data_IF_893888857733
#
_entry.id   IF_893888857733
#
_cell.length_a   1.000
_cell.length_b   1.000
_cell.length_c   1.000
_cell.angle_alpha   90.00
_cell.angle_beta   90.00
_cell.angle_gamma   90.00
#
_symmetry.space_group_name_H-M   'P 1'
#
loop_
_entity.id
_entity.type
_entity.pdbx_description
1 polymer ?
#
# COMPACT_ATOMS: atom_id res chain seq x y z
N UNK A 1 -15.71 7.09 6.54
CA UNK A 1 -14.34 7.27 6.47
C UNK A 1 -13.64 5.99 6.24
N UNK A 2 -12.50 6.47 5.07
CA UNK A 2 -11.80 5.66 4.44
C UNK A 2 -10.20 5.58 5.18
N UNK A 3 -9.42 4.16 5.15
CA UNK A 3 -8.13 4.14 5.82
C UNK A 3 -7.61 3.30 4.68
N UNK A 4 -6.42 4.47 4.09
CA UNK A 4 -5.78 3.78 3.17
C UNK A 4 -4.28 5.24 2.99
N UNK A 5 -3.87 4.96 1.75
CA UNK A 5 -2.75 5.83 1.37
C UNK A 5 -3.31 7.13 0.02
N UNK A 6 -4.75 6.33 -0.44
CA UNK A 6 -5.37 6.98 -1.88
C UNK A 6 -6.88 6.73 -1.41
N UNK A 7 -7.55 7.53 -1.57
CA UNK A 7 -9.32 7.21 -2.21
C UNK A 7 -9.21 6.29 -2.80
N UNK A 8 -10.50 5.46 -2.75
CA UNK A 8 -10.98 4.15 -3.48
C UNK A 8 -11.48 4.93 -4.26
N UNK A 9 -11.30 4.65 -6.02
CA UNK A 9 -11.95 5.15 -7.02
C UNK A 9 -13.44 4.87 -6.90
N UNK A 10 -13.68 3.52 -6.00
CA UNK A 10 -15.46 3.74 -6.27
C UNK A 10 -15.99 4.05 -4.62
N UNK A 11 -14.89 5.00 -3.92
CA UNK A 11 -15.90 5.80 -3.02
C UNK A 11 -14.93 7.07 -2.68
N UNK A 12 -15.27 7.65 -4.14
CA UNK A 12 -14.60 9.18 -4.23
C UNK A 12 -15.27 10.25 -3.43
N UNK A 13 -16.44 10.79 -2.82
CA UNK A 13 -17.17 11.13 -1.63
C UNK A 13 -16.53 10.62 -0.34
N UNK A 14 -16.22 9.83 0.14
CA UNK A 14 -16.17 9.44 1.56
C UNK A 14 -14.28 10.02 1.63
N UNK A 15 -14.80 10.61 3.06
CA UNK A 15 -13.17 11.48 3.03
C UNK A 15 -11.82 10.06 3.90
N UNK A 16 -10.68 10.19 3.08
CA UNK A 16 -9.77 9.63 4.02
C UNK A 16 -9.67 10.27 5.59
N UNK A 17 -9.03 9.27 6.35
CA UNK A 17 -8.81 9.87 7.99
C UNK A 17 -7.39 10.43 8.12
N UNK A 18 -6.78 10.67 7.15
CA UNK A 18 -5.79 11.84 6.70
C UNK A 18 -6.22 12.94 6.88
N UNK A 19 -7.03 12.93 5.70
CA UNK A 19 -8.05 14.71 5.30
C UNK A 19 -8.81 15.19 6.42
N UNK A 20 -9.02 14.29 7.60
CA UNK A 20 -9.85 15.03 9.15
C UNK A 20 -9.29 14.59 9.90
N UNK A 21 -8.42 13.70 10.19
CA UNK A 21 -7.84 13.66 11.38
C UNK A 21 -6.51 14.54 11.98
N UNK A 22 -6.17 15.20 13.30
CA UNK A 22 -5.37 16.43 13.59
C UNK A 22 -4.26 16.07 12.87
N UNK A 23 -3.97 17.18 12.47
CA UNK A 23 -2.25 16.58 12.12
C UNK A 23 -1.42 16.05 12.48
N UNK A 24 -1.45 15.77 13.94
CA UNK A 24 -0.25 15.20 15.25
C UNK A 24 -0.35 13.29 14.61
N UNK A 25 -1.70 13.14 14.19
CA UNK A 25 -1.32 11.74 14.18
C UNK A 25 -1.24 10.97 12.81
N UNK A 26 -1.18 12.27 11.54
CA UNK A 26 -0.66 11.61 10.09
C UNK A 26 0.84 10.85 10.16
N UNK A 27 1.28 10.65 10.54
CA UNK A 27 2.20 9.69 10.85
C UNK A 27 1.76 8.36 10.98
N UNK A 28 1.33 8.63 11.93
CA UNK A 28 0.56 7.02 12.43
C UNK A 28 -0.45 6.79 11.49
N UNK A 29 -1.94 7.33 10.95
CA UNK A 29 -2.53 7.07 9.81
C UNK A 29 -1.81 6.24 8.64
N UNK A 30 -0.89 7.50 8.29
CA UNK A 30 0.24 7.11 6.65
C UNK A 30 1.01 5.77 7.18
N UNK A 31 1.22 5.41 8.49
CA UNK A 31 1.77 3.86 8.50
C UNK A 31 0.87 3.16 8.52
N UNK A 32 0.20 3.23 9.34
CA UNK A 32 -1.28 1.98 9.32
C UNK A 32 -1.69 1.96 7.77
N UNK A 33 -2.13 2.94 7.16
CA UNK A 33 -2.67 3.32 5.72
C UNK A 33 -1.94 2.49 4.29
N UNK A 34 -0.56 2.07 5.10
CA UNK A 34 0.09 1.68 3.74
C UNK A 34 0.09 -0.05 4.02
N UNK A 35 -0.60 -0.75 5.00
CA UNK A 35 -0.73 -2.10 4.97
C UNK A 35 -1.43 -2.57 3.96
N UNK A 36 -3.12 -1.86 3.55
CA UNK A 36 -3.71 -2.39 2.55
C UNK A 36 -2.96 -2.40 1.40
N UNK A 37 -2.18 -1.45 1.09
CA UNK A 37 -1.14 -1.64 0.03
C UNK A 37 0.18 -2.91 -0.41
N UNK A 38 0.95 -2.82 0.83
CA UNK A 38 2.05 -3.54 1.48
C UNK A 38 1.19 -5.26 1.08
N UNK A 39 0.01 -5.63 1.96
CA UNK A 39 -0.63 -6.64 2.27
C UNK A 39 -0.66 -7.49 1.16
N UNK A 40 -0.88 -7.12 0.19
CA UNK A 40 -0.23 -8.44 -1.13
C UNK A 40 0.60 -7.93 -2.25
N UNK A 41 1.76 -7.55 -2.01
CA UNK A 41 2.72 -7.15 -2.55
C UNK A 41 3.55 -8.19 -2.44
N UNK A 42 4.49 -8.35 -3.89
CA UNK A 42 5.58 -9.44 -3.60
C UNK A 42 6.78 -8.94 -3.17
N UNK A 43 7.48 -9.87 -2.80
CA UNK A 43 8.83 -9.67 -1.76
C UNK A 43 9.74 -11.17 -2.81
N UNK A 44 11.20 -10.44 -2.53
CA UNK A 44 12.48 -11.21 -2.51
C UNK A 44 13.45 -11.30 -1.68
N UNK A 45 13.94 -12.34 -1.31
CA UNK A 45 14.58 -12.31 -0.24
C UNK A 45 16.04 -11.46 0.01
N UNK A 46 16.59 -11.12 0.75
CA UNK A 46 17.99 -10.12 0.71
C UNK A 46 18.66 -11.27 -0.36
N UNK A 47 19.63 -10.18 -1.11
CA UNK A 47 20.60 -10.66 -1.90
C UNK A 47 20.46 -11.42 -3.29
N UNK A 48 18.88 -11.12 -3.88
CA UNK A 48 18.52 -11.22 -4.90
C UNK A 48 18.95 -10.75 -5.63
N UNK A 49 19.41 -10.71 -7.01
CA UNK A 49 19.73 -9.73 -8.20
C UNK A 49 19.32 -9.11 -8.45
N UNK A 50 20.00 -7.79 -8.83
CA UNK A 50 19.06 -6.26 -9.03
C UNK A 50 18.60 -6.70 -10.70
N UNK A 51 19.39 -7.09 -11.22
CA UNK A 51 18.28 -7.13 -12.96
C UNK A 51 17.50 -8.45 -12.88
N UNK A 52 17.60 -9.35 -11.40
CA UNK A 52 16.15 -10.36 -11.58
C UNK A 52 14.93 -9.79 -10.57
N UNK A 53 15.38 -8.67 -9.43
CA UNK A 53 14.89 -7.69 -9.61
C UNK A 53 13.74 -7.02 -10.82
N UNK A 54 14.48 -6.41 -11.67
CA UNK A 54 14.30 -5.70 -12.12
C UNK A 54 13.29 -6.32 -13.68
N UNK A 55 13.64 -7.51 -14.01
CA UNK A 55 12.96 -8.12 -14.55
C UNK A 55 11.64 -8.33 -14.04
N UNK A 56 11.12 -8.53 -12.91
CA UNK A 56 10.36 -9.11 -11.86
C UNK A 56 9.27 -7.30 -11.67
N UNK A 57 10.03 -6.58 -11.89
CA UNK A 57 8.97 -5.03 -11.63
C UNK A 57 8.54 -4.72 -13.10
N UNK A 58 9.62 -5.38 -14.06
CA UNK A 58 8.75 -4.94 -15.55
C UNK A 58 7.87 -6.03 -15.84
N UNK A 59 7.69 -7.38 -15.56
CA UNK A 59 6.87 -8.26 -15.63
C UNK A 59 5.38 -7.76 -14.80
N UNK A 60 5.63 -7.24 -13.89
CA UNK A 60 4.84 -6.85 -12.72
C UNK A 60 3.41 -6.16 -13.73
N UNK A 61 4.59 -4.73 -13.79
CA UNK A 61 3.90 -3.32 -14.88
C UNK A 61 2.96 -3.65 -15.83
N UNK A 62 3.60 -4.80 -16.37
CA UNK A 62 3.07 -5.48 -18.08
C UNK A 62 1.40 -6.23 -17.38
N UNK A 63 1.65 -6.80 -16.66
CA UNK A 63 0.65 -7.68 -15.69
C UNK A 63 -0.56 -7.06 -15.41
N UNK A 64 -0.30 -6.15 -14.87
CA UNK A 64 -1.40 -5.57 -13.70
C UNK A 64 -1.96 -4.15 -14.71
N UNK A 65 -1.37 -3.99 -15.89
CA UNK A 65 -1.63 -3.33 -17.00
C UNK A 65 -2.40 -3.89 -18.59
N UNK A 66 -2.29 -5.35 -17.79
CA UNK A 66 -2.83 -6.08 -19.30
C UNK A 66 -4.44 -6.60 -19.04
N UNK A 67 -5.21 -6.04 -20.28
CA UNK A 67 -6.69 -6.27 -20.09
C UNK A 67 -7.24 -7.49 -20.65
N UNK A 68 -6.37 -8.28 -20.47
CA UNK A 68 -6.60 -9.99 -20.56
C UNK A 68 -6.57 -10.44 -18.45
N UNK A 69 -5.51 -10.11 -18.61
CA UNK A 69 -5.63 -10.25 -16.84
C UNK A 69 -6.33 -9.27 -15.57
N UNK A 70 -6.94 -8.04 -16.88
CA UNK A 70 -8.07 -7.24 -15.45
C UNK A 70 -9.55 -7.99 -15.93
N UNK A 71 -9.52 -8.58 -17.49
CA UNK A 71 -11.01 -9.33 -17.31
C UNK A 71 -11.32 -10.40 -16.77
N UNK A 72 -9.94 -11.28 -16.56
CA UNK A 72 -9.94 -12.47 -15.78
C UNK A 72 -10.30 -12.39 -14.27
N UNK A 73 -9.43 -11.40 -13.54
CA UNK A 73 -9.75 -11.02 -12.75
C UNK A 73 -10.85 -10.47 -12.36
N UNK A 74 -11.55 -9.65 -13.32
CA UNK A 74 -13.43 -9.41 -12.86
C UNK A 74 -14.21 -10.42 -13.30
N UNK A 75 -13.94 -11.48 -13.93
CA UNK A 75 -14.73 -12.79 -13.96
C UNK A 75 -14.06 -13.40 -12.32
N UNK A 76 -13.88 -13.53 -11.82
CA UNK A 76 -13.02 -14.28 -10.12
C UNK A 76 -13.84 -13.36 -9.00
N UNK A 77 -14.31 -12.06 -9.48
CA UNK A 77 -14.68 -11.02 -8.50
C UNK A 77 -13.29 -10.74 -7.89
N UNK A 78 -12.24 -10.77 -8.08
CA UNK A 78 -10.89 -10.43 -7.95
C UNK A 78 -10.38 -8.56 -7.73
N UNK A 79 -10.48 -8.32 -6.73
CA UNK A 79 -10.24 -6.83 -7.23
C UNK A 79 -8.71 -6.23 -7.23
N UNK A 80 -8.73 -5.60 -8.92
CA UNK A 80 -7.78 -4.80 -9.09
C UNK A 80 -7.22 -3.24 -9.33
N UNK A 81 -6.35 -3.20 -7.98
CA UNK A 81 -6.27 -1.72 -8.19
C UNK A 81 -4.24 -1.11 -8.87
N UNK A 82 -4.66 -1.60 -10.06
CA UNK A 82 -2.93 -1.28 -10.69
C UNK A 82 -2.42 -0.16 -10.27
N UNK A 83 -1.01 -0.89 -9.49
CA UNK A 83 0.09 -0.38 -8.98
C UNK A 83 1.34 -0.62 -9.42
N UNK A 84 2.39 0.66 -9.94
CA UNK A 84 3.45 0.00 -10.46
C UNK A 84 4.17 -0.36 -9.08
N UNK A 85 5.52 -0.45 -9.43
CA UNK A 85 6.24 -1.44 -8.69
C UNK A 85 6.99 -0.51 -7.91
N UNK A 86 7.78 0.83 -8.47
CA UNK A 86 8.18 1.79 -8.41
C UNK A 86 7.61 2.67 -6.93
N UNK A 87 6.25 2.79 -7.39
CA UNK A 87 4.97 3.26 -6.25
C UNK A 87 4.68 2.23 -4.71
N UNK A 88 5.03 0.86 -5.23
CA UNK A 88 4.66 -0.15 -3.78
C UNK A 88 6.13 0.26 -3.19
N UNK A 89 7.42 0.09 -3.88
CA UNK A 89 8.90 0.26 -3.45
C UNK A 89 8.73 1.50 -2.91
N UNK A 90 8.26 2.69 -3.36
CA UNK A 90 8.20 3.72 -2.17
C UNK A 90 6.98 3.94 -1.36
N UNK A 91 6.30 3.35 -1.15
CA UNK A 91 5.54 3.37 0.07
C UNK A 91 5.96 2.23 1.48
N UNK A 92 6.53 0.87 0.64
CA UNK A 92 7.10 0.52 1.94
C UNK A 92 8.35 1.20 2.36
N UNK A 93 9.41 1.81 1.52
CA UNK A 93 9.76 3.05 2.36
C UNK A 93 9.86 3.81 3.05
N UNK A 94 8.85 4.66 3.11
CA UNK A 94 8.15 5.22 3.55
C UNK A 94 7.86 4.73 5.15
N UNK A 95 6.72 4.04 4.55
CA UNK A 95 6.13 3.25 5.68
C UNK A 95 7.44 2.38 7.12
N UNK A 96 8.80 2.00 6.80
CA UNK A 96 9.64 2.13 7.49
C UNK A 96 10.06 2.64 8.03
N UNK A 97 10.68 3.71 7.40
CA UNK A 97 11.01 4.99 7.38
C UNK A 97 10.66 6.10 8.30
N UNK A 98 9.01 6.18 8.38
CA UNK A 98 7.79 6.35 9.12
C UNK A 98 7.35 5.61 11.14
N UNK A 99 7.91 4.31 10.69
CA UNK A 99 8.06 3.35 11.79
C UNK A 99 8.74 3.40 12.72
N UNK A 100 8.80 4.80 13.58
CA UNK A 100 9.83 5.36 14.97
C UNK A 100 8.94 4.60 15.71
N UNK A 101 9.80 4.44 17.34
CA UNK A 101 9.01 4.20 18.51
C UNK A 101 7.65 4.94 18.68
N UNK A 102 7.87 5.85 18.49
CA UNK A 102 6.46 6.95 19.04
C UNK A 102 5.61 6.32 17.96
N UNK A 103 5.48 6.90 16.64
CA UNK A 103 4.75 6.20 15.68
C UNK A 103 3.76 4.94 15.97
N UNK A 104 4.57 4.06 16.64
CA UNK A 104 4.45 2.42 16.51
C UNK A 104 3.84 2.39 17.94
N UNK A 105 3.99 2.86 19.20
CA UNK A 105 3.72 2.80 20.05
C UNK A 105 2.25 3.34 19.93
N UNK A 106 2.02 4.94 19.38
CA UNK A 106 0.77 5.68 19.04
C UNK A 106 -0.10 4.49 18.16
N UNK A 107 0.54 3.78 17.65
CA UNK A 107 -0.62 3.23 16.79
C UNK A 107 -0.90 2.07 17.26
N UNK A 108 -0.18 1.45 18.15
CA UNK A 108 -0.35 0.26 19.15
C UNK A 108 -1.38 0.79 20.13
N UNK A 109 -1.47 1.69 21.10
CA UNK A 109 -2.13 2.16 21.72
C UNK A 109 -3.76 2.40 21.09
N UNK A 110 -3.78 3.26 19.79
CA UNK A 110 -4.87 3.58 19.63
C UNK A 110 -5.58 2.38 18.58
N UNK A 111 -5.11 1.03 18.38
CA UNK A 111 -5.46 0.32 17.81
C UNK A 111 -5.76 -1.07 18.65
N UNK A 112 -5.16 -1.22 19.56
CA UNK A 112 -4.92 -2.44 20.54
C UNK A 112 -4.93 -2.40 21.90
N UNK A 113 -5.03 -0.98 22.64
CA UNK A 113 -5.16 -0.06 23.94
C UNK A 113 -4.46 -1.16 24.47
N UNK A 114 -2.96 -0.88 23.81
CA UNK A 114 -1.92 -1.61 24.92
C UNK A 114 -0.67 -0.34 24.83
#
# INVERSE_FOLDING_TARGET
MQMGMKKDPELPNVPLLSDIADPKYKPMIDFVGAMGLIGRGLAAPPGTPKEAISVMQVAWEKMVKDPEFIADAKKRKLRVIATDAATIQKVVNDAVAQATPEVIKMASKAIYNK
#
